data_IF_746452658901
#
_entry.id   IF_746452658901
#
_cell.length_a   1.000
_cell.length_b   1.000
_cell.length_c   1.000
_cell.angle_alpha   90.00
_cell.angle_beta   90.00
_cell.angle_gamma   90.00
#
_symmetry.space_group_name_H-M   'P 1'
#
loop_
_entity.id
_entity.type
_entity.pdbx_description
1 polymer ?
#
# COMPACT_ATOMS: atom_id res chain seq x y z
N UNK A 1 25.90 -21.15 27.11
CA UNK A 1 26.14 -21.72 25.32
C UNK A 1 27.03 -20.28 25.04
N UNK A 2 27.28 -20.34 23.81
CA UNK A 2 28.21 -18.72 22.64
C UNK A 2 27.26 -18.26 22.57
N UNK A 3 26.00 -18.30 22.92
CA UNK A 3 24.88 -17.04 23.00
C UNK A 3 24.32 -16.23 24.15
N UNK A 4 24.37 -17.20 24.86
CA UNK A 4 23.63 -16.69 26.61
C UNK A 4 23.73 -15.42 26.51
N UNK A 5 24.50 -14.50 26.20
CA UNK A 5 24.62 -12.84 26.57
C UNK A 5 23.66 -12.43 25.85
N UNK A 6 23.66 -12.75 24.64
CA UNK A 6 22.65 -11.63 23.83
C UNK A 6 21.67 -12.34 24.05
N UNK A 7 21.22 -13.91 24.14
CA UNK A 7 19.79 -13.56 24.47
C UNK A 7 18.95 -13.40 25.90
N UNK A 8 20.13 -12.99 26.96
CA UNK A 8 19.85 -12.42 27.80
C UNK A 8 19.48 -10.68 27.63
N UNK A 9 20.41 -10.14 26.29
CA UNK A 9 19.57 -8.79 26.11
C UNK A 9 18.71 -8.51 25.03
N UNK A 10 18.23 -9.83 24.43
CA UNK A 10 16.89 -9.68 23.84
C UNK A 10 16.10 -9.99 24.31
N UNK A 11 15.57 -11.36 25.78
CA UNK A 11 14.71 -11.35 26.38
C UNK A 11 14.67 -10.04 27.06
N UNK A 12 15.51 -9.05 27.44
CA UNK A 12 15.12 -8.08 28.19
C UNK A 12 14.32 -7.01 27.30
N UNK A 13 15.20 -6.49 26.23
CA UNK A 13 14.39 -5.59 24.96
C UNK A 13 12.97 -6.27 24.55
N UNK A 14 12.45 -7.55 24.47
CA UNK A 14 11.22 -8.61 24.18
C UNK A 14 10.13 -8.00 25.99
N UNK A 15 11.10 -8.30 26.75
CA UNK A 15 9.90 -7.82 28.07
C UNK A 15 9.91 -6.17 28.18
N UNK A 16 10.55 -5.37 27.31
CA UNK A 16 10.19 -3.95 27.51
C UNK A 16 9.21 -3.51 26.16
N UNK A 17 9.37 -4.46 25.09
CA UNK A 17 8.54 -3.96 24.33
C UNK A 17 7.11 -5.01 24.89
N UNK A 18 6.64 -5.70 25.26
CA UNK A 18 5.39 -6.47 25.99
C UNK A 18 4.67 -5.02 27.17
N UNK A 19 6.03 -4.46 27.92
CA UNK A 19 5.55 -3.74 29.30
C UNK A 19 5.27 -2.46 28.34
N UNK A 20 5.19 -1.96 27.18
CA UNK A 20 4.99 -0.97 26.49
C UNK A 20 3.68 -1.18 25.68
N UNK A 21 3.07 -2.42 25.22
CA UNK A 21 2.46 -2.71 24.80
C UNK A 21 2.31 -2.72 23.37
N UNK A 22 4.11 -2.87 22.89
CA UNK A 22 4.59 -2.52 21.30
C UNK A 22 4.65 -3.90 20.35
N UNK A 23 4.22 -5.35 21.43
CA UNK A 23 4.75 -6.24 21.15
C UNK A 23 3.28 -6.00 19.62
N UNK A 24 4.05 -7.15 18.30
CA UNK A 24 2.99 -7.60 17.67
C UNK A 24 1.80 -8.82 17.84
N UNK A 25 2.46 -9.33 18.88
CA UNK A 25 1.64 -10.57 18.98
C UNK A 25 2.05 -12.00 18.68
N UNK A 26 1.04 -13.04 18.33
CA UNK A 26 1.24 -13.90 17.57
C UNK A 26 0.44 -13.67 16.48
N UNK A 27 0.69 -14.43 15.08
CA UNK A 27 0.43 -14.07 13.87
C UNK A 27 -1.25 -14.78 14.17
N UNK A 28 -1.54 -14.07 12.56
CA UNK A 28 -3.41 -14.64 12.77
C UNK A 28 -3.27 -16.21 11.40
N UNK A 29 -3.19 -16.93 11.62
CA UNK A 29 -3.12 -17.94 10.50
C UNK A 29 -4.47 -18.23 10.06
N UNK A 30 -4.60 -18.49 8.77
CA UNK A 30 -5.62 -18.63 8.18
C UNK A 30 -5.69 -19.96 7.03
N UNK A 31 -6.71 -21.06 8.09
CA UNK A 31 -6.70 -22.31 7.35
C UNK A 31 -7.59 -22.69 6.24
N UNK A 32 -8.89 -22.12 5.85
CA UNK A 32 -9.36 -21.94 5.11
C UNK A 32 -10.07 -20.44 4.77
N UNK A 33 -10.51 -20.79 3.18
CA UNK A 33 -11.23 -19.60 2.41
C UNK A 33 -12.55 -20.16 1.72
N UNK A 34 -13.56 -20.07 2.59
CA UNK A 34 -15.10 -20.19 1.77
C UNK A 34 -15.75 -19.17 0.62
N UNK A 35 -15.70 -19.70 -0.23
CA UNK A 35 -16.42 -19.40 -0.99
C UNK A 35 -17.49 -17.82 -0.89
N UNK A 36 -17.62 -16.85 -1.48
CA UNK A 36 -18.92 -15.94 -1.78
C UNK A 36 -20.22 -16.84 -1.82
N UNK A 37 -21.12 -16.49 -0.83
CA UNK A 37 -22.34 -17.41 -0.74
C UNK A 37 -23.80 -16.48 -0.71
N UNK A 38 -25.07 -16.62 -1.42
CA UNK A 38 -25.92 -15.98 -1.36
C UNK A 38 -25.67 -14.69 -1.46
N UNK A 39 -26.08 -14.15 0.03
CA UNK A 39 -25.95 -12.49 0.61
C UNK A 39 -24.62 -12.07 1.41
N UNK A 40 -23.92 -12.95 1.20
CA UNK A 40 -22.30 -13.46 1.87
C UNK A 40 -20.94 -13.16 0.90
N UNK A 41 -20.60 -11.89 1.73
CA UNK A 41 -18.74 -12.35 1.13
C UNK A 41 -17.87 -13.43 1.27
N UNK A 42 -16.40 -13.59 0.76
CA UNK A 42 -15.86 -14.76 1.46
C UNK A 42 -15.83 -14.77 2.60
N UNK A 43 -15.64 -16.29 3.44
CA UNK A 43 -15.60 -16.20 5.11
C UNK A 43 -13.99 -16.77 5.06
N UNK A 44 -13.34 -16.83 6.54
CA UNK A 44 -12.33 -17.00 6.63
C UNK A 44 -12.46 -17.77 7.91
N UNK A 45 -11.76 -19.15 7.69
CA UNK A 45 -11.47 -20.10 9.11
C UNK A 45 -10.08 -20.10 9.54
N UNK A 46 -9.81 -19.64 11.17
CA UNK A 46 -8.74 -19.70 11.51
C UNK A 46 -8.10 -20.80 12.69
N UNK A 47 -7.23 -20.89 12.40
CA UNK A 47 -6.18 -21.90 13.25
C UNK A 47 -6.84 -21.43 14.96
N UNK A 48 -6.82 -22.75 15.55
CA UNK A 48 -7.85 -22.45 17.23
C UNK A 48 -9.08 -22.19 17.05
N UNK A 49 -9.55 -21.87 16.17
CA UNK A 49 -10.84 -21.32 16.19
C UNK A 49 -12.14 -22.38 15.69
N UNK A 50 -11.81 -23.40 15.81
CA UNK A 50 -12.95 -24.18 15.10
C UNK A 50 -13.64 -23.71 14.15
N UNK A 51 -14.97 -24.23 13.47
CA UNK A 51 -15.48 -23.86 12.74
C UNK A 51 -15.56 -22.84 12.18
N UNK A 52 -15.71 -21.66 13.14
CA UNK A 52 -16.11 -20.51 13.10
C UNK A 52 -15.61 -19.39 12.19
N UNK A 53 -16.41 -18.61 11.41
CA UNK A 53 -15.91 -18.42 9.93
C UNK A 53 -15.93 -16.60 10.58
N UNK A 54 -15.05 -16.28 9.72
CA UNK A 54 -14.86 -14.53 9.88
C UNK A 54 -15.17 -13.61 8.42
N UNK A 55 -15.63 -12.77 8.90
CA UNK A 55 -15.51 -11.51 8.02
C UNK A 55 -14.56 -11.07 7.98
N UNK A 56 -13.58 -10.47 6.84
CA UNK A 56 -12.52 -10.15 6.96
C UNK A 56 -12.82 -8.91 6.93
N UNK A 57 -12.77 -7.41 7.65
CA UNK A 57 -12.96 -6.02 7.45
C UNK A 57 -10.92 -5.47 7.25
N UNK A 58 -9.93 -6.38 7.53
CA UNK A 58 -8.64 -5.79 7.78
C UNK A 58 -7.28 -6.64 6.62
N UNK A 59 -8.02 -6.19 5.19
CA UNK A 59 -7.66 -6.96 4.43
C UNK A 59 -7.32 -5.72 3.37
N UNK A 60 -6.39 -5.38 2.88
CA UNK A 60 -6.03 -4.35 1.28
C UNK A 60 -6.28 -5.21 0.28
N UNK A 61 -6.98 -6.12 0.15
CA UNK A 61 -7.52 -6.30 -0.82
C UNK A 61 -8.78 -6.25 -1.62
N UNK A 62 -8.49 -4.76 -1.97
CA UNK A 62 -9.68 -3.83 -1.92
C UNK A 62 -10.77 -4.05 -3.15
N UNK A 63 -10.18 -5.09 -4.14
CA UNK A 63 -10.89 -5.26 -5.30
C UNK A 63 -11.36 -7.08 -5.55
N UNK A 64 -10.94 -7.46 -4.32
CA UNK A 64 -11.10 -9.01 -4.10
C UNK A 64 -10.14 -9.89 -5.74
N UNK A 65 -9.10 -9.28 -6.07
CA UNK A 65 -8.52 -9.78 -7.07
C UNK A 65 -8.25 -11.49 -6.55
N UNK A 66 -7.35 -11.65 -5.40
CA UNK A 66 -6.94 -12.85 -5.10
C UNK A 66 -7.81 -13.94 -4.87
N UNK A 67 -9.37 -13.76 -5.07
CA UNK A 67 -10.06 -14.92 -5.15
C UNK A 67 -10.86 -15.21 -6.96
N UNK A 68 -10.36 -14.38 -7.62
CA UNK A 68 -11.47 -14.35 -8.85
C UNK A 68 -10.93 -15.32 -9.59
N UNK A 69 -11.60 -16.37 -9.92
CA UNK A 69 -11.20 -17.33 -11.19
C UNK A 69 -10.35 -17.14 -12.05
N UNK A 70 -10.31 -16.34 -12.89
CA UNK A 70 -9.77 -15.70 -14.02
C UNK A 70 -8.12 -15.66 -13.70
N UNK A 71 -7.86 -14.91 -12.41
CA UNK A 71 -6.56 -14.18 -11.81
C UNK A 71 -5.88 -15.97 -11.17
N UNK A 72 -6.66 -16.70 -10.58
CA UNK A 72 -6.15 -17.96 -9.71
C UNK A 72 -5.76 -18.81 -11.12
N UNK A 73 -7.07 -18.68 -12.60
CA UNK A 73 -6.43 -20.05 -13.34
C UNK A 73 -5.01 -19.22 -14.15
N UNK A 74 -4.62 -17.84 -14.07
CA UNK A 74 -3.93 -17.40 -15.37
C UNK A 74 -2.27 -17.74 -14.00
N UNK A 75 -2.23 -17.84 -12.73
CA UNK A 75 -1.44 -18.28 -11.33
C UNK A 75 -1.50 -19.70 -12.01
N UNK A 76 -2.28 -20.69 -12.37
CA UNK A 76 -2.12 -21.81 -12.35
C UNK A 76 -1.49 -22.07 -13.50
N UNK A 77 -1.78 -21.56 -14.96
CA UNK A 77 -1.66 -21.98 -16.21
C UNK A 77 -0.05 -21.57 -16.14
N UNK A 78 0.54 -19.90 -15.26
CA UNK A 78 1.67 -19.97 -15.68
C UNK A 78 2.52 -21.05 -14.82
N UNK A 79 2.37 -21.12 -13.60
CA UNK A 79 2.81 -22.01 -12.55
C UNK A 79 3.40 -23.60 -13.71
N UNK A 80 2.16 -24.02 -14.49
CA UNK A 80 2.66 -25.08 -15.29
C UNK A 80 3.36 -24.89 -16.45
N UNK A 81 3.35 -23.47 -17.08
CA UNK A 81 3.88 -23.39 -18.13
C UNK A 81 5.53 -23.36 -17.81
N UNK A 82 5.71 -22.35 -16.80
CA UNK A 82 7.28 -22.00 -16.70
C UNK A 82 7.88 -22.30 -15.15
N UNK A 83 6.90 -23.32 -14.77
CA UNK A 83 7.39 -23.86 -12.89
C UNK A 83 7.50 -22.70 -12.16
N UNK A 84 7.41 -22.88 -10.63
CA UNK A 84 7.61 -22.56 -9.67
C UNK A 84 8.35 -21.14 -9.11
N UNK A 85 9.04 -21.04 -10.04
CA UNK A 85 10.34 -19.68 -9.38
C UNK A 85 11.30 -19.62 -10.80
N UNK A 86 11.70 -18.21 -11.01
CA UNK A 86 12.46 -17.58 -11.49
C UNK A 86 13.76 -18.27 -11.92
N UNK A 87 14.50 -19.04 -10.75
CA UNK A 87 15.68 -19.80 -11.12
C UNK A 87 17.11 -18.60 -10.60
N UNK A 88 16.89 -17.42 -11.43
CA UNK A 88 18.05 -16.57 -11.01
C UNK A 88 17.50 -14.82 -11.20
N UNK A 89 18.20 -13.50 -10.61
CA UNK A 89 17.88 -12.94 -11.20
C UNK A 89 17.81 -12.32 -12.44
N UNK A 90 16.77 -11.35 -12.72
CA UNK A 90 16.41 -10.44 -13.86
C UNK A 90 17.56 -11.10 -15.20
N UNK A 91 18.84 -9.70 -14.94
CA UNK A 91 19.47 -9.82 -15.96
C UNK A 91 20.22 -11.41 -16.23
N UNK A 92 20.48 -11.96 -15.23
CA UNK A 92 21.02 -13.30 -15.49
C UNK A 92 20.18 -14.41 -16.45
N UNK A 93 19.61 -14.97 -15.88
CA UNK A 93 18.23 -15.79 -16.78
C UNK A 93 17.10 -16.01 -16.01
N UNK A 94 16.48 -14.72 -15.11
CA UNK A 94 15.15 -15.03 -13.96
C UNK A 94 13.84 -14.08 -15.40
N UNK A 95 14.18 -13.55 -16.21
CA UNK A 95 13.36 -12.96 -17.16
C UNK A 95 12.33 -13.97 -17.62
N UNK A 96 11.35 -13.98 -17.75
CA UNK A 96 10.38 -14.28 -18.85
C UNK A 96 9.70 -13.68 -19.82
N UNK A 97 8.98 -14.00 -20.88
CA UNK A 97 8.43 -13.09 -21.40
C UNK A 97 6.95 -12.64 -20.69
N UNK A 98 6.24 -13.16 -19.93
CA UNK A 98 5.27 -13.05 -18.91
C UNK A 98 5.20 -11.57 -18.00
N UNK A 99 6.75 -11.78 -17.85
CA UNK A 99 7.21 -10.61 -17.02
C UNK A 99 7.20 -9.19 -17.84
N UNK A 100 7.91 -8.92 -19.28
CA UNK A 100 7.93 -8.47 -20.07
C UNK A 100 6.56 -7.47 -20.82
N UNK A 101 5.58 -8.61 -20.58
CA UNK A 101 4.53 -8.15 -20.80
C UNK A 101 3.55 -7.29 -20.10
N UNK A 102 3.99 -8.27 -18.41
CA UNK A 102 3.28 -7.25 -17.51
C UNK A 102 3.90 -6.23 -17.43
N UNK A 103 5.33 -5.40 -17.79
CA UNK A 103 6.16 -4.66 -17.61
C UNK A 103 5.34 -3.48 -18.44
N UNK A 104 5.00 -3.75 -19.88
CA UNK A 104 4.30 -3.17 -20.56
C UNK A 104 2.99 -2.93 -20.45
N UNK A 105 2.16 -3.81 -20.16
CA UNK A 105 0.16 -3.69 -19.60
C UNK A 105 0.47 -2.27 -18.14
N UNK A 106 1.18 -2.41 -17.85
CA UNK A 106 1.41 -1.48 -16.48
C UNK A 106 1.64 -0.08 -17.00
N UNK A 107 2.70 0.11 -17.81
CA UNK A 107 2.98 1.09 -18.79
C UNK A 107 2.17 1.68 -19.33
N UNK A 108 1.25 1.09 -20.09
CA UNK A 108 0.13 1.04 -20.73
C UNK A 108 -1.19 1.72 -19.96
N UNK A 109 -1.57 0.98 -18.89
CA UNK A 109 -2.67 1.16 -17.54
C UNK A 109 -2.04 2.41 -17.49
N UNK A 110 -0.92 2.70 -17.19
CA UNK A 110 -0.66 4.65 -16.31
C UNK A 110 -0.70 5.40 -17.25
N UNK A 111 -0.78 4.72 -19.10
CA UNK A 111 -0.21 6.10 -19.70
C UNK A 111 1.30 6.71 -19.75
N UNK A 112 1.86 5.96 -19.21
CA UNK A 112 4.02 5.70 -19.12
C UNK A 112 4.67 5.23 -20.15
N UNK A 113 5.64 5.73 -20.25
CA UNK A 113 6.59 5.12 -21.45
C UNK A 113 7.05 3.96 -21.08
N UNK A 114 7.48 3.29 -19.75
CA UNK A 114 7.87 2.53 -19.26
C UNK A 114 7.31 2.00 -17.71
N UNK A 115 7.41 0.56 -17.96
CA UNK A 115 7.48 0.19 -16.60
C UNK A 115 8.37 -0.84 -15.86
N UNK A 116 8.91 -1.13 -14.66
CA UNK A 116 9.75 -1.74 -14.05
C UNK A 116 9.48 -2.89 -12.70
N UNK A 117 9.34 -3.99 -12.61
CA UNK A 117 8.98 -5.16 -11.22
C UNK A 117 9.99 -5.11 -10.70
N UNK A 118 10.11 -5.54 -9.45
CA UNK A 118 9.86 -5.79 -8.12
C UNK A 118 9.38 -7.04 -7.28
N UNK A 119 10.31 -7.88 -6.86
CA UNK A 119 9.67 -8.80 -5.65
C UNK A 119 8.46 -8.14 -4.23
N UNK A 120 8.15 -7.09 -3.87
CA UNK A 120 7.37 -6.02 -3.58
C UNK A 120 7.54 -4.37 -3.64
N UNK A 121 5.86 -3.96 -3.27
CA UNK A 121 6.33 -2.40 -2.82
C UNK A 121 7.46 -2.40 -2.57
N UNK A 122 7.71 -2.66 -1.32
CA UNK A 122 8.74 -2.13 -0.19
C UNK A 122 10.29 -2.15 -1.29
N UNK A 123 10.81 -3.10 -1.80
CA UNK A 123 11.67 -3.35 -2.99
C UNK A 123 11.84 -2.69 -3.68
N UNK A 124 10.37 -2.03 -4.01
CA UNK A 124 10.39 -0.84 -5.64
C UNK A 124 10.93 0.11 -5.19
N UNK A 125 10.22 0.45 -4.05
CA UNK A 125 10.68 2.21 -3.14
C UNK A 125 12.31 2.21 -2.86
N UNK A 126 12.38 0.76 -2.31
CA UNK A 126 14.19 0.54 -2.02
C UNK A 126 15.01 0.89 -3.14
N UNK A 127 14.57 0.43 -4.13
CA UNK A 127 15.50 0.49 -5.33
C UNK A 127 15.08 1.57 -6.46
N UNK A 128 14.32 2.14 -6.30
CA UNK A 128 13.92 3.46 -7.01
C UNK A 128 14.55 4.86 -6.50
N UNK A 129 14.44 4.97 -4.82
CA UNK A 129 14.76 6.08 -4.47
C UNK A 129 16.30 6.05 -4.24
N UNK A 130 16.94 5.18 -3.79
CA UNK A 130 17.94 5.69 -3.39
C UNK A 130 19.27 5.83 -4.71
N UNK A 131 19.08 5.31 -5.84
CA UNK A 131 20.09 5.43 -7.31
C UNK A 131 19.19 6.95 -7.25
N UNK A 132 18.23 7.83 -7.18
CA UNK A 132 17.79 9.20 -7.61
C UNK A 132 18.73 10.09 -6.66
N UNK A 133 18.75 9.67 -5.40
CA UNK A 133 19.17 10.42 -4.38
C UNK A 133 20.80 10.54 -4.25
N UNK A 134 21.27 11.27 -4.53
CA UNK A 134 23.06 11.33 -4.36
C UNK A 134 23.48 12.58 -3.62
N UNK A 135 24.60 12.68 -3.51
CA UNK A 135 25.18 13.65 -2.29
C UNK A 135 24.93 14.70 -3.09
N UNK A 136 24.24 15.07 -4.23
CA UNK A 136 23.77 16.69 -4.43
C UNK A 136 22.36 16.96 -4.53
N UNK A 137 21.52 15.84 -4.26
CA UNK A 137 20.37 15.67 -4.45
C UNK A 137 19.80 16.23 -3.12
N UNK A 138 18.37 17.08 -2.73
CA UNK A 138 17.81 17.34 -1.63
C UNK A 138 16.51 16.32 -1.90
N UNK A 139 16.18 15.60 -0.47
CA UNK A 139 14.99 15.13 -0.91
C UNK A 139 14.21 15.64 0.12
N UNK A 140 12.47 16.08 -0.35
CA UNK A 140 11.87 16.91 0.53
C UNK A 140 10.36 15.64 0.63
N UNK A 141 10.10 15.06 1.67
CA UNK A 141 8.89 13.94 2.32
C UNK A 141 8.12 14.31 3.07
N UNK A 142 6.96 13.66 2.86
CA UNK A 142 5.57 14.16 3.90
C UNK A 142 5.68 13.63 4.62
N UNK A 143 5.47 13.96 5.97
CA UNK A 143 6.10 13.81 7.50
C UNK A 143 5.37 12.25 7.59
N UNK A 144 4.01 11.46 6.99
CA UNK A 144 3.69 10.71 7.21
C UNK A 144 3.37 9.47 6.34
N UNK A 145 4.11 9.42 5.38
CA UNK A 145 4.96 8.97 4.59
C UNK A 145 5.48 7.29 5.28
N UNK A 146 5.13 6.14 4.03
CA UNK A 146 5.39 4.71 4.36
C UNK A 146 6.84 4.87 4.90
N UNK A 147 6.99 3.69 5.79
CA UNK A 147 8.42 3.71 6.43
C UNK A 147 9.50 2.90 4.88
N UNK A 148 8.69 2.35 3.86
CA UNK A 148 9.66 1.98 2.78
C UNK A 148 10.47 3.42 2.28
N UNK A 149 9.47 4.49 2.38
CA UNK A 149 10.28 5.82 2.03
C UNK A 149 11.29 6.32 3.09
N UNK A 150 10.95 6.18 4.25
CA UNK A 150 11.76 6.60 5.24
C UNK A 150 13.19 5.62 5.30
N UNK A 151 12.43 4.39 4.89
CA UNK A 151 14.22 3.87 4.92
C UNK A 151 15.17 4.01 3.76
N UNK A 152 14.06 4.08 2.29
CA UNK A 152 15.76 4.55 1.22
C UNK A 152 15.42 5.76 1.22
N UNK A 153 15.08 6.51 1.59
CA UNK A 153 16.06 8.07 2.38
C UNK A 153 17.48 7.86 3.30
N UNK A 154 17.17 6.66 4.25
CA UNK A 154 18.06 6.55 5.27
C UNK A 154 19.32 5.96 4.70
N UNK A 155 19.20 4.72 3.50
CA UNK A 155 20.10 4.30 2.52
C UNK A 155 21.08 5.34 1.52
N UNK A 156 20.15 5.77 0.98
CA UNK A 156 20.23 7.01 -0.25
C UNK A 156 21.38 8.08 0.60
N UNK A 157 21.42 8.35 1.58
CA UNK A 157 22.25 9.42 2.57
C UNK A 157 22.05 11.14 1.25
N UNK A 158 21.28 11.29 1.14
CA UNK A 158 21.24 12.47 -0.23
C UNK A 158 21.90 14.00 0.84
N UNK A 159 22.11 14.86 -0.27
CA UNK A 159 22.91 15.82 0.57
C UNK A 159 21.83 16.86 1.47
N UNK A 160 20.85 17.01 1.07
CA UNK A 160 19.90 17.43 2.29
C UNK A 160 18.56 16.53 2.41
N UNK A 161 17.86 16.52 3.33
CA UNK A 161 16.94 15.48 3.54
C UNK A 161 15.64 16.50 4.28
N UNK A 162 14.14 16.94 3.78
CA UNK A 162 13.50 17.86 4.28
C UNK A 162 12.24 17.06 4.80
N UNK A 163 11.49 17.42 5.70
CA UNK A 163 10.32 16.69 6.19
C UNK A 163 9.50 17.40 6.59
N UNK A 164 8.39 18.05 5.20
CA UNK A 164 7.17 18.79 5.77
C UNK A 164 5.88 18.57 6.81
N UNK A 165 5.45 19.37 7.51
CA UNK A 165 4.15 18.49 8.50
C UNK A 165 3.21 18.14 7.41
N UNK A 166 2.24 17.11 7.70
CA UNK A 166 1.57 16.13 6.64
C UNK A 166 0.44 17.27 5.95
N UNK A 167 0.65 16.85 4.44
CA UNK A 167 -0.44 18.21 3.40
C UNK A 167 0.18 19.85 3.84
N UNK A 168 1.48 20.18 4.48
CA UNK A 168 1.52 21.87 4.11
C UNK A 168 2.12 21.90 3.48
N UNK A 169 1.82 22.47 2.41
CA UNK A 169 2.25 23.03 1.11
C UNK A 169 2.97 24.44 1.24
N UNK A 170 2.75 25.04 2.47
CA UNK A 170 3.81 26.35 2.55
C UNK A 170 5.10 25.76 3.10
N UNK A 171 5.25 24.61 3.83
CA UNK A 171 6.72 24.19 4.32
C UNK A 171 7.37 23.29 3.16
N UNK A 172 6.13 22.66 2.33
CA UNK A 172 6.71 22.21 1.06
C UNK A 172 7.46 23.18 0.12
N UNK A 173 7.02 24.36 -0.41
CA UNK A 173 7.51 25.41 -0.53
C UNK A 173 8.86 25.49 0.02
N UNK A 174 8.73 25.93 1.25
CA UNK A 174 9.97 26.52 1.73
C UNK A 174 11.23 25.81 1.83
N UNK A 175 10.98 24.10 1.94
CA UNK A 175 12.03 23.38 1.58
C UNK A 175 12.40 22.96 0.25
N UNK A 176 11.91 23.13 -0.69
CA UNK A 176 11.96 23.42 -2.34
C UNK A 176 13.06 24.71 -2.02
N UNK A 177 12.60 26.06 -2.03
CA UNK A 177 13.20 27.06 -1.49
C UNK A 177 14.81 27.18 -0.84
N UNK A 178 14.77 26.62 -0.12
CA UNK A 178 16.30 26.39 0.45
C UNK A 178 16.52 25.56 0.12
N UNK A 179 16.31 23.94 -0.36
CA UNK A 179 17.05 23.07 -1.06
C UNK A 179 17.88 23.74 -2.61
N UNK A 180 17.22 24.97 -3.12
CA UNK A 180 17.52 25.51 -4.64
C UNK A 180 18.60 26.10 -4.07
N UNK A 181 19.27 26.65 -3.40
CA UNK A 181 20.58 27.23 -2.40
C UNK A 181 21.61 26.53 -2.99
N UNK A 182 21.40 24.96 -2.96
CA UNK A 182 22.77 24.23 -2.58
C UNK A 182 22.94 22.80 -3.23
N UNK A 183 21.50 22.39 -3.40
CA UNK A 183 21.33 21.44 -4.16
C UNK A 183 21.07 21.41 -5.71
N UNK A 184 21.60 20.01 -6.75
CA UNK A 184 21.81 20.12 -8.00
C UNK A 184 20.10 19.85 -8.52
N UNK A 185 19.60 18.87 -7.47
CA UNK A 185 18.56 17.79 -8.40
C UNK A 185 17.33 18.16 -6.93
N UNK A 186 16.39 18.15 -7.19
CA UNK A 186 15.18 17.70 -5.94
C UNK A 186 14.33 16.71 -6.08
N UNK A 187 14.23 15.96 -4.99
CA UNK A 187 13.23 14.76 -5.41
C UNK A 187 12.46 15.07 -4.25
N UNK A 188 11.16 15.29 -4.37
CA UNK A 188 9.55 15.52 -3.93
C UNK A 188 9.09 13.69 -3.65
N UNK A 189 8.75 13.40 -2.62
CA UNK A 189 8.31 11.97 -2.34
C UNK A 189 7.09 12.04 -1.85
N UNK A 190 6.21 11.40 -1.94
CA UNK A 190 5.20 11.14 -1.28
C UNK A 190 4.19 10.31 -1.25
N UNK A 191 3.12 9.45 -0.49
CA UNK A 191 2.39 8.41 -0.70
C UNK A 191 1.16 8.94 -1.40
N UNK A 192 0.76 8.34 -2.14
CA UNK A 192 -0.98 9.13 -3.02
C UNK A 192 -1.56 8.69 -1.70
N UNK A 193 -1.88 8.16 -1.26
CA UNK A 193 -3.17 7.46 -0.05
C UNK A 193 -2.29 7.10 1.30
N UNK A 194 -2.34 7.86 2.14
CA UNK A 194 -1.30 7.61 3.92
C UNK A 194 -2.60 6.34 4.00
N UNK A 195 -1.97 5.21 4.40
CA UNK A 195 -2.40 4.44 4.89
C UNK A 195 -3.19 4.40 6.01
N UNK A 196 -2.82 4.83 6.75
CA UNK A 196 -3.37 4.78 8.62
C UNK A 196 -4.79 5.63 8.62
N UNK A 197 -4.95 6.87 7.50
CA UNK A 197 -6.19 7.90 7.60
C UNK A 197 -7.00 7.61 6.34
N UNK A 198 -6.41 6.87 5.63
CA UNK A 198 -7.60 6.88 3.75
C UNK A 198 -7.56 8.49 3.27
N UNK A 199 -6.77 9.27 3.68
CA UNK A 199 -6.22 10.69 2.85
C UNK A 199 -5.45 10.73 1.73
N UNK A 200 -5.13 11.80 1.16
CA UNK A 200 -4.59 11.44 -0.45
C UNK A 200 -3.69 13.29 -0.12
N UNK A 201 -2.56 12.71 -1.05
CA UNK A 201 -1.79 13.90 -1.27
C UNK A 201 -2.63 15.12 -1.67
N UNK A 202 -1.99 16.18 -1.84
CA UNK A 202 -2.32 17.40 -2.41
C UNK A 202 -1.31 16.99 -4.10
N UNK A 203 -1.55 16.43 -4.97
CA UNK A 203 -1.10 15.94 -6.15
C UNK A 203 -1.00 17.30 -6.80
N UNK A 204 -1.85 18.28 -7.38
CA UNK A 204 -1.96 18.90 -8.46
C UNK A 204 -1.03 20.43 -7.70
N UNK A 205 -1.29 20.30 -6.41
CA UNK A 205 0.12 21.64 -5.94
C UNK A 205 1.20 21.54 -5.53
N UNK A 206 1.91 19.98 -5.25
CA UNK A 206 2.98 19.43 -5.11
C UNK A 206 3.62 19.34 -6.35
N UNK A 207 2.85 19.16 -7.77
CA UNK A 207 3.31 19.10 -9.22
C UNK A 207 3.85 20.74 -9.53
N UNK A 208 2.68 21.53 -9.20
CA UNK A 208 3.11 22.83 -9.24
C UNK A 208 3.88 23.54 -9.17
N UNK A 209 4.09 22.99 -7.49
CA UNK A 209 5.49 23.63 -6.64
C UNK A 209 6.56 23.02 -7.23
N UNK A 210 7.08 21.85 -7.84
CA UNK A 210 7.86 21.39 -8.52
C UNK A 210 7.83 22.42 -9.79
N UNK A 211 7.12 22.27 -10.58
CA UNK A 211 7.05 22.96 -11.62
C UNK A 211 7.84 24.65 -11.36
N UNK A 212 7.31 25.00 -10.32
CA UNK A 212 7.75 26.80 -10.47
C UNK A 212 8.82 26.38 -9.70
N UNK A 213 9.91 25.66 -8.91
CA UNK A 213 10.64 25.83 -8.62
C UNK A 213 11.97 24.45 -9.42
N UNK A 214 11.66 24.24 -10.70
CA UNK A 214 12.41 23.51 -11.60
C UNK A 214 13.48 24.18 -11.99
N UNK A 215 13.32 25.52 -12.66
CA UNK A 215 14.25 25.90 -13.47
C UNK A 215 15.26 26.38 -12.19
N UNK A 216 15.55 26.25 -10.62
CA UNK A 216 16.39 26.29 -9.74
C UNK A 216 17.27 25.12 -9.51
N UNK A 217 17.10 24.00 -10.10
CA UNK A 217 17.84 22.84 -10.05
C UNK A 217 18.26 22.23 -11.23
N UNK A 218 19.47 22.27 -11.31
CA UNK A 218 20.27 21.61 -12.63
C UNK A 218 20.07 20.75 -13.43
N UNK A 219 19.59 19.82 -12.57
CA UNK A 219 19.19 18.24 -12.83
C UNK A 219 17.59 18.23 -12.19
N UNK A 220 16.65 19.37 -12.07
CA UNK A 220 15.31 19.32 -12.25
C UNK A 220 14.81 19.01 -10.74
N UNK A 221 13.66 19.52 -10.14
CA UNK A 221 12.77 18.94 -9.55
C UNK A 221 11.15 18.16 -9.61
N UNK A 222 11.95 16.65 -9.14
CA UNK A 222 11.09 15.71 -9.42
C UNK A 222 10.44 14.86 -8.63
N UNK A 223 8.92 14.19 -9.23
CA UNK A 223 7.70 14.02 -8.44
C UNK A 223 7.72 12.99 -8.31
N UNK A 224 7.76 12.19 -6.79
CA UNK A 224 7.59 10.51 -6.81
C UNK A 224 6.42 10.11 -5.87
N UNK A 225 5.41 9.19 -6.63
CA UNK A 225 4.49 8.82 -5.81
C UNK A 225 4.64 7.12 -5.54
N UNK A 226 4.24 7.49 -4.30
CA UNK A 226 4.24 5.82 -3.87
C UNK A 226 2.58 5.57 -4.11
N UNK A 227 2.04 5.53 -4.70
CA UNK A 227 0.16 5.09 -4.66
C UNK A 227 -0.19 3.89 -4.56
N UNK A 228 0.35 2.95 -3.69
CA UNK A 228 0.23 1.33 -3.45
C UNK A 228 -1.17 1.20 -2.77
N UNK A 229 -1.54 2.04 -2.60
CA UNK A 229 -3.06 2.53 -1.76
C UNK A 229 -3.90 2.79 -2.80
N UNK A 230 -3.07 3.78 -3.75
CA UNK A 230 -4.43 4.17 -4.29
C UNK A 230 -4.99 3.47 -5.68
N UNK A 231 -3.66 2.70 -6.41
CA UNK A 231 -3.98 2.07 -7.52
C UNK A 231 -4.77 0.80 -7.50
N UNK A 232 -5.90 0.60 -8.48
CA UNK A 232 -6.86 -0.14 -8.11
C UNK A 232 -7.85 0.34 -6.91
N UNK A 233 -8.00 1.01 -6.79
CA UNK A 233 -8.80 1.16 -5.28
C UNK A 233 -9.07 2.74 -5.28
N UNK A 234 -8.69 3.42 -6.35
CA UNK A 234 -9.08 4.98 -6.26
C UNK A 234 -8.92 5.71 -7.70
N UNK A 235 -10.01 6.88 -7.85
CA UNK A 235 -9.47 7.18 -8.66
C UNK A 235 -11.40 6.25 -10.09
N UNK A 236 -11.65 7.04 -11.25
CA UNK A 236 -12.49 6.25 -11.65
C UNK A 236 -12.46 5.23 -12.22
N UNK A 237 -11.07 4.98 -12.76
CA UNK A 237 -11.33 3.60 -13.50
C UNK A 237 -10.36 2.67 -12.38
N UNK A 238 -9.80 3.12 -11.69
CA UNK A 238 -8.35 2.79 -10.54
C UNK A 238 -6.91 3.10 -10.95
N UNK A 239 -7.04 3.81 -11.54
CA UNK A 239 -5.87 4.81 -11.95
C UNK A 239 -5.16 5.38 -10.82
N UNK A 240 -5.41 5.49 -9.49
CA UNK A 240 -5.10 5.93 -8.56
C UNK A 240 -5.43 7.14 -8.16
N UNK A 241 -4.73 7.72 -7.33
CA UNK A 241 -4.35 9.03 -7.20
C UNK A 241 -4.25 10.39 -8.25
N UNK A 242 -3.32 10.06 -9.01
CA UNK A 242 -3.38 11.03 -10.08
C UNK A 242 -5.16 11.02 -10.55
N UNK A 243 -5.43 9.89 -10.81
CA UNK A 243 -6.63 10.03 -11.40
C UNK A 243 -7.40 10.93 -10.87
N UNK A 244 -7.72 10.03 -9.72
CA UNK A 244 -8.59 11.06 -8.96
C UNK A 244 -8.84 12.67 -8.73
N UNK A 245 -7.19 12.95 -8.76
CA UNK A 245 -7.18 14.62 -8.36
C UNK A 245 -7.26 14.67 -9.74
N UNK A 246 -7.14 14.46 -11.00
CA UNK A 246 -7.38 14.99 -12.23
C UNK A 246 -5.74 15.45 -12.37
N UNK A 247 -4.80 15.09 -11.69
CA UNK A 247 -3.27 15.57 -11.48
C UNK A 247 -2.62 15.08 -12.96
N UNK A 248 -1.68 15.78 -13.87
CA UNK A 248 -0.94 15.42 -14.40
C UNK A 248 0.43 15.83 -14.01
N UNK A 249 1.69 14.77 -14.09
CA UNK A 249 2.94 15.70 -13.89
C UNK A 249 3.73 14.84 -12.92
N UNK A 250 3.39 13.86 -12.22
CA UNK A 250 3.67 12.62 -11.66
C UNK A 250 5.41 12.40 -12.01
N UNK A 251 6.50 12.39 -12.10
CA UNK A 251 7.34 11.91 -12.98
C UNK A 251 7.69 10.18 -12.75
N UNK A 252 7.78 9.50 -11.54
CA UNK A 252 7.37 8.36 -11.05
C UNK A 252 6.24 7.77 -10.49
N UNK A 253 5.99 6.90 -10.65
CA UNK A 253 4.70 6.35 -10.07
C UNK A 253 5.24 5.10 -9.58
N UNK A 254 4.97 5.04 -8.04
CA UNK A 254 5.52 3.52 -7.37
C UNK A 254 3.98 3.27 -7.24
N UNK A 255 4.05 1.31 -7.17
CA UNK A 255 2.76 1.17 -6.75
C UNK A 255 2.81 -0.63 -5.93
N UNK A 256 1.89 -1.05 -5.60
CA UNK A 256 1.97 -2.60 -5.55
C UNK A 256 1.31 -3.33 -6.24
N UNK A 257 1.69 -4.71 -6.03
CA UNK A 257 0.66 -5.73 -6.71
C UNK A 257 -0.13 -6.19 -5.59
N UNK A 258 0.42 -6.04 -4.54
CA UNK A 258 0.28 -7.34 -3.26
C UNK A 258 -1.25 -6.51 -2.49
N UNK A 259 -1.83 -5.43 -3.35
CA UNK A 259 -3.52 -5.02 -2.27
C UNK A 259 -4.29 -5.38 -3.64
N UNK A 260 -4.92 -4.25 -4.25
CA UNK A 260 -6.10 -4.42 -5.23
C UNK A 260 -5.67 -5.45 -6.34
N UNK A 261 -4.50 -5.74 -6.35
CA UNK A 261 -4.52 -6.14 -7.55
C UNK A 261 -4.68 -7.71 -7.43
N UNK A 262 -4.46 -8.24 -5.94
CA UNK A 262 -4.42 -9.36 -5.25
C UNK A 262 -2.96 -10.69 -5.45
N UNK A 263 -1.89 -9.90 -5.93
CA UNK A 263 -0.78 -10.34 -6.26
C UNK A 263 0.33 -10.38 -5.76
N UNK A 264 1.45 -10.90 -5.33
CA UNK A 264 3.07 -10.75 -4.31
C UNK A 264 3.75 -9.37 -5.69
N UNK A 265 3.96 -8.54 -5.39
CA UNK A 265 4.95 -7.83 -6.03
C UNK A 265 4.90 -6.25 -6.01
N UNK A 266 5.25 -5.67 -6.89
CA UNK A 266 5.70 -4.16 -6.78
C UNK A 266 6.51 -3.55 -7.78
N UNK A 267 6.05 -2.54 -8.58
CA UNK A 267 6.54 -2.05 -10.03
C UNK A 267 6.32 -0.05 -9.83
N UNK A 268 7.29 0.18 -10.71
CA UNK A 268 7.92 1.89 -10.84
C UNK A 268 7.40 1.71 -12.13
N UNK A 269 6.86 2.60 -12.76
CA UNK A 269 5.92 3.50 -14.21
C UNK A 269 6.90 4.87 -14.03
N UNK A 270 7.25 5.43 -15.16
CA UNK A 270 7.70 6.44 -15.71
C UNK A 270 8.33 6.43 -17.20
N UNK A 271 9.54 7.79 -16.97
CA UNK A 271 10.08 7.70 -18.21
C UNK A 271 11.34 7.08 -18.40
N UNK A 272 11.12 6.26 -20.13
CA UNK A 272 11.58 5.03 -20.04
C UNK A 272 13.56 5.20 -19.49
N UNK A 273 14.02 6.35 -19.85
CA UNK A 273 15.10 6.85 -19.54
C UNK A 273 15.79 6.53 -17.94
N UNK A 274 14.74 7.11 -17.31
CA UNK A 274 14.65 6.70 -16.06
C UNK A 274 14.97 5.53 -15.44
N UNK A 275 13.83 4.49 -16.39
CA UNK A 275 13.66 2.76 -15.67
C UNK A 275 14.97 2.20 -16.60
N UNK A 276 15.49 2.72 -17.56
CA UNK A 276 16.56 2.52 -18.28
C UNK A 276 17.69 2.38 -17.08
N UNK A 277 17.95 3.30 -16.58
CA UNK A 277 19.14 3.72 -15.07
C UNK A 277 18.62 3.32 -14.01
N UNK A 278 17.21 3.05 -13.90
CA UNK A 278 17.10 1.93 -12.72
C UNK A 278 17.45 0.52 -12.88
N UNK A 279 17.22 0.02 -14.20
CA UNK A 279 17.83 -1.33 -14.57
C UNK A 279 19.30 -1.68 -14.18
N UNK A 280 19.82 -0.50 -14.29
CA UNK A 280 21.41 -0.52 -14.36
C UNK A 280 22.01 -0.12 -12.60
N UNK A 281 21.15 0.69 -11.86
CA UNK A 281 21.63 0.61 -10.77
C UNK A 281 20.99 0.42 -9.32
N UNK A 282 19.80 0.26 -9.69
CA UNK A 282 18.76 -0.23 -8.65
C UNK A 282 19.34 -1.84 -7.87
N UNK A 283 20.03 -2.19 -6.62
CA UNK A 283 20.55 -3.19 -6.01
C UNK A 283 19.27 -4.03 -5.58
N UNK A 284 18.15 -3.48 -5.41
CA UNK A 284 17.17 -4.43 -5.01
C UNK A 284 16.20 -4.96 -6.58
N UNK A 285 16.73 -4.57 -7.30
CA UNK A 285 16.50 -5.33 -9.08
C UNK A 285 17.77 -6.37 -9.13
N UNK A 286 18.77 -5.46 -9.44
CA UNK A 286 19.63 -6.71 -9.46
C UNK A 286 19.95 -7.86 -8.78
N UNK A 287 19.97 -7.70 -7.78
CA UNK A 287 20.58 -8.78 -6.33
C UNK A 287 19.28 -9.49 -6.01
N UNK A 288 18.13 -9.44 -6.33
CA UNK A 288 16.69 -9.38 -5.79
C UNK A 288 15.88 -10.89 -7.20
N UNK A 289 15.88 -11.82 -6.49
CA UNK A 289 14.43 -12.15 -8.02
C UNK A 289 13.33 -11.86 -8.11
N UNK A 290 13.32 -11.65 -9.24
CA UNK A 290 12.07 -11.07 -9.48
C UNK A 290 10.42 -11.91 -8.47
N UNK A 291 9.32 -11.56 -8.69
CA UNK A 291 8.07 -12.12 -8.77
C UNK A 291 7.83 -13.71 -9.70
N UNK A 292 7.46 -14.41 -9.25
CA UNK A 292 7.78 -15.75 -9.85
C UNK A 292 6.72 -15.22 -11.23
N UNK A 293 7.21 -16.54 -12.61
CA UNK A 293 6.02 -16.23 -13.74
C UNK A 293 4.63 -16.25 -13.31
N UNK A 294 4.67 -17.39 -12.48
CA UNK A 294 2.87 -17.46 -12.38
C UNK A 294 2.12 -15.98 -11.56
N UNK A 295 2.97 -15.84 -10.66
CA UNK A 295 2.72 -14.17 -9.93
C UNK A 295 2.69 -13.30 -11.34
N UNK A 296 3.51 -13.03 -12.16
CA UNK A 296 3.33 -12.35 -13.09
C UNK A 296 2.32 -12.59 -14.25
N UNK A 297 1.87 -13.65 -14.19
CA UNK A 297 0.70 -13.77 -15.53
C UNK A 297 -0.61 -13.60 -14.65
N UNK A 298 -0.84 -14.05 -13.14
CA UNK A 298 -1.86 -14.19 -12.29
C UNK A 298 -1.88 -12.26 -12.24
N UNK A 299 -0.74 -11.35 -12.02
CA UNK A 299 -1.13 -10.02 -12.59
C UNK A 299 -1.75 -9.10 -13.57
N UNK A 300 -0.87 -9.70 -14.67
CA UNK A 300 -1.65 -9.44 -15.97
C UNK A 300 -3.03 -9.80 -16.22
N UNK A 301 -3.66 -10.44 -15.52
CA UNK A 301 -4.95 -11.36 -15.59
C UNK A 301 -5.93 -10.49 -14.45
N UNK A 302 -5.02 -9.93 -13.57
CA UNK A 302 -5.72 -8.74 -12.79
C UNK A 302 -6.03 -7.66 -12.98
N UNK A 303 -4.40 -7.20 -13.78
CA UNK A 303 -4.74 -5.59 -14.38
C UNK A 303 -5.60 -5.76 -15.81
N UNK A 304 -5.90 -6.94 -16.57
CA UNK A 304 -6.46 -6.77 -17.52
C UNK A 304 -8.53 -6.97 -16.80
N UNK A 305 -8.45 -7.45 -15.78
CA UNK A 305 -10.02 -7.38 -15.69
C UNK A 305 -10.04 -5.88 -15.03
N UNK A 306 -9.20 -5.65 -13.88
CA UNK A 306 -9.24 -4.23 -13.23
C UNK A 306 -9.67 -3.15 -15.19
N UNK A 307 -8.70 -3.16 -16.16
CA UNK A 307 -9.37 -2.33 -17.18
C UNK A 307 -10.33 -2.81 -18.42
N UNK A 308 -11.23 -3.46 -17.65
CA UNK A 308 -12.39 -3.44 -18.18
C UNK A 308 -13.79 -3.22 -17.71
N UNK A 309 -14.82 -3.51 -18.55
CA UNK A 309 -16.18 -3.35 -17.51
C UNK A 309 -16.55 -4.07 -16.52
N UNK A 310 -16.05 -5.18 -16.73
CA UNK A 310 -16.24 -5.85 -14.67
C UNK A 310 -14.99 -4.64 -13.83
N UNK A 311 -13.99 -4.04 -14.04
CA UNK A 311 -13.11 -3.92 -12.95
C UNK A 311 -14.00 -2.10 -12.36
N UNK A 312 -14.56 -2.01 -13.53
CA UNK A 312 -15.27 -0.75 -13.58
C UNK A 312 -16.60 -0.76 -12.47
N UNK A 313 -17.21 -2.01 -12.53
CA UNK A 313 -18.13 -2.53 -11.86
C UNK A 313 -18.06 -2.65 -10.68
N UNK A 314 -16.83 -3.54 -10.32
CA UNK A 314 -16.17 -3.71 -8.98
C UNK A 314 -15.68 -2.27 -8.34
N UNK A 315 -15.44 -1.29 -9.03
CA UNK A 315 -14.87 0.06 -8.13
C UNK A 315 -15.81 0.90 -7.87
N UNK A 316 -17.29 0.70 -8.78
CA UNK A 316 -18.35 1.32 -8.26
C UNK A 316 -19.07 0.60 -7.20
N UNK A 317 -19.01 -0.39 -6.84
CA UNK A 317 -19.61 -1.65 -5.77
C UNK A 317 -18.59 -1.40 -4.85
N UNK A 318 -17.44 -1.36 -4.47
CA UNK A 318 -16.48 -0.77 -3.77
C UNK A 318 -16.78 0.89 -2.78
N UNK A 319 -16.41 1.58 -3.89
CA UNK A 319 -17.18 2.65 -3.64
C UNK A 319 -18.73 2.64 -3.05
N UNK A 320 -19.93 2.31 -3.68
CA UNK A 320 -20.98 2.15 -2.66
C UNK A 320 -20.86 1.44 -1.10
N UNK A 321 -19.92 0.08 -0.89
CA UNK A 321 -19.41 0.05 0.03
C UNK A 321 -18.92 0.38 1.15
N UNK A 322 -18.05 1.11 0.68
CA UNK A 322 -17.16 2.13 1.70
C UNK A 322 -18.27 3.10 1.71
N UNK A 323 -18.98 4.14 1.56
CA UNK A 323 -20.13 4.84 2.02
C UNK A 323 -21.09 4.20 2.61
N UNK A 324 -21.42 3.48 1.89
CA UNK A 324 -22.53 2.55 3.17
C UNK A 324 -22.03 2.42 4.93
N UNK A 325 -20.60 1.44 5.00
CA UNK A 325 -19.95 1.78 6.16
C UNK A 325 -19.76 2.88 7.08
N UNK A 326 -19.24 3.98 6.15
CA UNK A 326 -18.82 5.56 7.11
C UNK A 326 -20.14 6.26 6.96
N UNK A 327 -21.30 6.02 6.74
CA UNK A 327 -22.48 6.55 7.17
C UNK A 327 -23.10 5.34 7.90
N UNK A 328 -22.88 4.73 7.97
CA UNK A 328 -23.63 3.04 9.28
C UNK A 328 -22.57 4.05 10.31
N UNK A 329 -21.68 4.59 10.06
CA UNK A 329 -20.45 4.33 11.59
C UNK A 329 -21.02 5.66 12.04
N UNK A 330 -21.26 6.74 11.49
CA UNK A 330 -21.95 8.35 11.69
C UNK A 330 -23.17 8.07 12.38
N UNK A 331 -24.08 7.60 11.94
CA UNK A 331 -25.39 7.17 12.26
C UNK A 331 -25.28 6.60 13.66
N UNK A 332 -24.66 5.77 13.76
CA UNK A 332 -24.40 4.94 15.34
C UNK A 332 -23.55 5.53 16.34
N UNK A 333 -23.48 7.07 15.99
CA UNK A 333 -22.32 8.18 16.92
C UNK A 333 -21.21 7.55 16.94
N UNK A 334 -20.36 6.99 16.06
CA UNK A 334 -19.03 6.69 16.00
C UNK A 334 -17.91 7.84 14.97
N UNK A 335 -17.09 8.13 15.86
CA UNK A 335 -16.36 9.45 14.85
C UNK A 335 -15.30 8.42 13.51
N UNK A 336 -15.49 9.06 12.58
CA UNK A 336 -14.62 8.58 11.35
C UNK A 336 -14.08 9.61 10.76
N UNK A 337 -12.91 9.69 10.05
CA UNK A 337 -12.84 10.51 9.07
C UNK A 337 -13.09 10.27 7.56
N UNK A 338 -13.71 11.59 7.86
CA UNK A 338 -14.62 11.12 6.20
C UNK A 338 -13.55 11.38 4.78
N UNK A 339 -13.89 10.05 3.88
CA UNK A 339 -12.93 10.18 2.89
C UNK A 339 -13.98 9.56 1.77
N UNK A 340 -13.36 8.96 0.84
CA UNK A 340 -13.73 7.96 -0.62
C UNK A 340 -12.51 6.89 -0.53
N UNK A 341 -11.89 6.72 0.23
CA UNK A 341 -10.69 5.97 0.02
C UNK A 341 -11.48 4.44 0.97
N UNK A 342 -11.57 3.11 0.32
CA UNK A 342 -11.54 2.25 1.30
C UNK A 342 -10.86 1.56 2.72
N UNK A 343 -10.04 2.68 2.90
CA UNK A 343 -9.44 2.26 4.48
C UNK A 343 -10.43 3.64 5.10
N UNK A 344 -11.30 3.01 5.88
CA UNK A 344 -12.30 3.54 6.88
C UNK A 344 -11.74 3.68 8.31
N UNK A 345 -10.66 4.49 8.98
CA UNK A 345 -10.50 4.59 10.53
C UNK A 345 -12.00 5.04 11.58
N UNK A 346 -12.21 4.03 12.16
CA UNK A 346 -13.29 4.04 13.53
C UNK A 346 -12.28 4.78 14.79
N UNK A 347 -12.26 5.70 14.75
CA UNK A 347 -11.61 7.02 15.77
C UNK A 347 -12.06 6.64 17.18
N UNK A 348 -11.34 5.46 18.04
CA UNK A 348 -11.35 4.96 19.25
C UNK A 348 -10.81 6.01 20.45
N UNK A 349 -10.04 6.65 20.54
CA UNK A 349 -9.07 7.67 21.03
C UNK A 349 -8.48 7.18 22.33
N UNK A 350 -8.45 5.59 22.76
CA UNK A 350 -8.38 5.25 23.98
C UNK A 350 -7.24 4.21 23.22
N UNK A 351 -6.29 3.47 24.18
CA UNK A 351 -5.48 2.60 23.89
C UNK A 351 -6.04 0.67 24.49
N UNK A 352 -6.93 1.21 25.37
CA UNK A 352 -7.18 0.02 26.13
C UNK A 352 -9.05 -0.46 25.53
N UNK A 353 -9.66 0.87 24.98
CA UNK A 353 -10.94 0.66 24.57
C UNK A 353 -10.86 0.03 23.06
N UNK A 354 -9.51 0.57 22.45
CA UNK A 354 -9.39 -0.07 20.78
C UNK A 354 -8.93 -1.89 21.04
N UNK A 355 -8.21 -2.15 21.94
CA UNK A 355 -8.56 -3.58 22.24
C UNK A 355 -9.32 -4.17 22.79
N UNK A 356 -9.79 -3.72 23.39
CA UNK A 356 -11.27 -4.55 24.20
C UNK A 356 -11.95 -4.33 22.75
N UNK A 357 -12.27 -3.17 21.96
CA UNK A 357 -13.36 -3.29 20.84
C UNK A 357 -12.97 -4.13 19.33
N UNK A 358 -11.36 -4.36 19.54
CA UNK A 358 -10.94 -5.68 18.71
C UNK A 358 -11.61 -6.67 18.86
N UNK A 359 -10.98 -7.09 20.51
CA UNK A 359 -11.65 -8.42 21.08
C UNK A 359 -13.03 -8.88 20.71
N UNK A 360 -13.98 -7.81 20.82
CA UNK A 360 -15.60 -7.69 20.78
C UNK A 360 -15.53 -7.94 19.55
N UNK A 361 -15.52 -7.75 18.24
CA UNK A 361 -15.52 -7.77 16.69
C UNK A 361 -14.48 -9.29 16.68
N UNK A 362 -13.25 -9.55 17.02
CA UNK A 362 -13.05 -10.95 16.70
C UNK A 362 -13.91 -11.91 17.38
N UNK A 363 -14.62 -11.79 18.85
CA UNK A 363 -15.78 -12.80 19.30
C UNK A 363 -17.02 -12.71 18.38
N UNK A 364 -17.37 -11.85 17.44
CA UNK A 364 -18.18 -11.97 17.27
C UNK A 364 -17.83 -12.14 15.24
N UNK A 365 -17.03 -13.19 15.22
CA UNK A 365 -16.62 -13.26 13.65
C UNK A 365 -16.14 -11.98 12.82
N UNK A 366 -15.46 -11.06 13.27
CA UNK A 366 -15.22 -9.95 12.46
C UNK A 366 -13.76 -9.69 12.75
N UNK A 367 -12.51 -9.56 11.68
CA UNK A 367 -11.51 -9.21 11.52
C UNK A 367 -11.09 -7.76 11.55
N UNK A 368 -10.84 -7.08 12.42
CA UNK A 368 -10.16 -6.02 12.53
C UNK A 368 -8.80 -5.50 13.20
N UNK A 369 -8.36 -4.48 12.70
CA UNK A 369 -7.31 -4.07 13.17
C UNK A 369 -6.87 -2.91 14.11
N UNK A 370 -6.84 -3.09 15.12
CA UNK A 370 -6.50 -1.67 16.12
C UNK A 370 -5.21 -1.22 15.59
N UNK A 371 -5.55 0.19 15.84
CA UNK A 371 -3.84 0.65 15.76
C UNK A 371 -3.59 1.38 16.71
N UNK A 372 -2.63 1.15 18.03
CA UNK A 372 -2.36 1.92 18.75
C UNK A 372 -1.13 2.65 19.29
N UNK A 373 -0.70 3.32 20.26
CA UNK A 373 0.56 4.28 20.05
C UNK A 373 1.07 3.07 20.25
N UNK A 374 2.67 3.07 19.88
CA UNK A 374 3.42 4.27 18.73
C UNK A 374 3.11 3.94 17.64
N UNK A 375 1.94 3.41 16.69
CA UNK A 375 1.89 3.06 15.35
C UNK A 375 0.83 4.01 15.27
N UNK A 376 0.37 4.96 15.91
CA UNK A 376 -0.51 6.25 16.21
C UNK A 376 0.21 6.66 16.90
N UNK A 377 -0.43 8.32 16.75
CA UNK A 377 -0.21 9.35 18.31
C UNK A 377 -0.90 8.52 18.96
N UNK A 378 -0.60 9.28 20.48
CA UNK A 378 -1.64 9.54 21.57
C UNK A 378 -2.99 9.99 21.61
N UNK A 379 -4.17 9.54 21.84
CA UNK A 379 -5.42 9.86 20.85
C UNK A 379 -5.85 10.14 19.94
N UNK A 380 -5.19 9.50 18.88
CA UNK A 380 -5.41 8.73 17.65
C UNK A 380 -5.17 7.36 17.66
N UNK A 381 -5.39 6.79 18.48
CA UNK A 381 -6.08 5.41 18.59
C UNK A 381 -7.70 5.21 17.83
N UNK A 382 -6.97 4.17 16.67
CA UNK A 382 -8.32 3.44 15.98
C UNK A 382 -8.33 1.66 15.59
N UNK A 383 -9.64 2.06 15.06
CA UNK A 383 -9.77 0.82 14.41
C UNK A 383 -9.79 1.07 12.82
N UNK A 384 -8.60 0.56 11.96
CA UNK A 384 -8.75 0.64 10.30
C UNK A 384 -9.44 -0.44 9.94
N UNK A 385 -10.37 -0.17 9.30
CA UNK A 385 -10.95 -0.79 8.60
C UNK A 385 -10.67 -0.87 7.06
N UNK A 386 -10.81 -1.55 6.56
CA UNK A 386 -10.68 -1.88 4.93
C UNK A 386 -11.59 -2.23 3.89
N UNK A 387 -12.70 -1.82 3.17
CA UNK A 387 -13.84 -2.47 2.47
C UNK A 387 -13.18 -3.23 1.82
N UNK A 388 -14.00 -3.69 0.78
CA UNK A 388 -13.26 -4.58 -0.24
C UNK A 388 -14.58 -4.74 -1.18
N UNK A 389 -14.59 -4.68 -2.67
CA UNK A 389 -15.20 -5.41 -3.53
C UNK A 389 -16.40 -6.49 -3.41
N UNK A 390 -15.54 -8.04 -2.62
CA UNK A 390 -15.54 -9.04 -1.99
C UNK A 390 -17.01 -8.50 -0.76
N UNK A 391 -17.19 -7.80 -0.17
CA UNK A 391 -18.24 -7.49 1.10
C UNK A 391 -19.39 -7.16 0.08
N UNK A 392 -20.66 -7.61 0.70
CA UNK A 392 -22.31 -7.48 0.42
C UNK A 392 -22.53 -5.83 1.48
N UNK A 393 -23.49 -5.75 1.25
CA UNK A 393 -24.57 -4.46 2.11
C UNK A 393 -24.72 -5.56 3.51
N UNK A 394 -25.12 -6.81 3.33
CA UNK A 394 -25.35 -7.43 4.94
C UNK A 394 -24.04 -7.45 5.22
N UNK A 395 -23.03 -8.12 4.95
CA UNK A 395 -21.92 -7.84 5.65
C UNK A 395 -21.88 -6.77 6.47
N UNK A 396 -21.64 -5.68 5.57
CA UNK A 396 -21.29 -4.05 6.00
C UNK A 396 -22.29 -4.09 7.32
N UNK A 397 -23.40 -4.59 6.87
CA UNK A 397 -24.80 -3.89 8.19
C UNK A 397 -24.35 -4.97 9.16
N UNK A 398 -24.30 -6.48 8.78
CA UNK A 398 -23.91 -7.37 10.06
C UNK A 398 -22.36 -7.07 11.16
N UNK A 399 -21.22 -6.56 10.11
CA UNK A 399 -20.04 -5.46 10.90
C UNK A 399 -20.83 -4.48 12.06
N UNK A 400 -21.45 -3.43 11.32
CA UNK A 400 -21.78 -2.10 11.84
C UNK A 400 -22.80 -2.59 13.22
N UNK A 401 -23.69 -3.51 12.97
CA UNK A 401 -24.26 -4.16 14.03
C UNK A 401 -23.54 -4.66 15.27
N UNK A 402 -22.63 -5.37 15.10
CA UNK A 402 -21.47 -5.95 15.84
C UNK A 402 -20.76 -4.81 16.51
N UNK A 403 -20.68 -3.81 15.98
CA UNK A 403 -19.92 -2.37 16.91
C UNK A 403 -21.16 -2.07 17.36
N UNK A 404 -21.99 -2.07 17.57
CA UNK A 404 -23.42 -1.08 18.00
C UNK A 404 -23.86 -1.96 19.31
N UNK A 405 -23.41 -3.19 19.11
CA UNK A 405 -23.63 -4.28 20.52
C UNK A 405 -22.21 -3.89 21.43
N UNK A 406 -21.51 -3.29 21.46
CA UNK A 406 -20.23 -2.67 21.86
C UNK A 406 -20.83 -2.20 23.16
N UNK A 407 -21.03 -2.40 24.59
CA UNK A 407 -20.92 -1.68 25.80
C UNK A 407 -19.72 -1.17 26.45
N UNK A 408 -18.80 -0.89 25.72
CA UNK A 408 -16.97 -0.71 26.79
C UNK A 408 -16.79 0.79 26.54
#
# INVERSE_FOLDING_TARGET
>A
MPLDRLHDVLRAELAELESQGRQKGSETVFTRVLPAAADAGPRFELEGEGDKQFLRMNSNSYLGMSLRPEVIAAEEEGSRAYGTGPGAVRFISGTYDVHIDLERRLAEFHGRQASMLFSSAYATTMGTLPPLLTGETAVISDALNHNCIINAVRLARPKEKYVYPHLDMGELEAALEQASKSCRRAVIVTDGIFSMRGDHACLPEIVELARKYDHAFAENAVVVVDDSHGVGAFGATGRGTEEYTNCEGVDLLIATLGKALGVNGGYVAGSSVILKFLREQAAFYIYSNPITPAEAAAALAAVSVLDSPTGIALLEHLRAMTRRFEQGLVERGFETIPGEHPVVPLMVRDTARTTALVSHLRSNGVLATGLNFPVVPKGDEEIRFQISADHTAADIDSCLDVLSGFDG
#
